data_IF_995977215871
#
_entry.id   IF_995977215871
#
_cell.length_a   1.000
_cell.length_b   1.000
_cell.length_c   1.000
_cell.angle_alpha   90.00
_cell.angle_beta   90.00
_cell.angle_gamma   90.00
#
_symmetry.space_group_name_H-M   'P 1'
#
loop_
_entity.id
_entity.type
_entity.pdbx_description
1 polymer ?
#
# COMPACT_ATOMS: atom_id res chain seq x y z
N UNK A 1 14.06 -8.67 21.79
CA UNK A 1 15.00 -9.36 22.11
C UNK A 1 15.77 -10.58 21.67
N UNK A 2 15.14 -11.36 20.58
CA UNK A 2 15.71 -12.64 19.66
C UNK A 2 16.53 -12.20 19.01
N UNK A 3 17.30 -11.37 18.60
CA UNK A 3 18.28 -11.12 17.55
C UNK A 3 19.69 -11.22 18.13
N UNK A 4 19.99 -10.53 19.46
CA UNK A 4 21.28 -10.55 19.91
C UNK A 4 21.96 -11.88 20.06
N UNK A 5 20.75 -12.75 20.76
CA UNK A 5 21.41 -14.49 21.18
C UNK A 5 21.62 -15.08 20.25
N UNK A 6 21.41 -15.14 18.50
CA UNK A 6 21.70 -15.53 17.37
C UNK A 6 22.83 -15.10 17.30
N UNK A 7 23.09 -13.86 17.40
CA UNK A 7 24.36 -13.33 16.85
C UNK A 7 25.61 -13.90 17.62
N UNK A 8 25.23 -14.10 19.21
CA UNK A 8 26.50 -15.02 20.28
C UNK A 8 27.01 -16.48 19.86
N UNK A 9 25.66 -17.42 19.65
CA UNK A 9 25.64 -18.60 19.53
C UNK A 9 26.34 -18.81 18.31
N UNK A 10 25.73 -18.30 17.44
CA UNK A 10 26.88 -18.23 16.06
C UNK A 10 28.73 -17.67 16.44
N UNK A 11 28.87 -16.79 16.64
CA UNK A 11 30.56 -16.10 16.78
C UNK A 11 30.77 -17.27 17.70
N UNK A 12 30.07 -17.99 18.89
CA UNK A 12 30.63 -18.70 19.65
C UNK A 12 31.02 -20.24 19.00
N UNK A 13 30.21 -20.62 18.40
CA UNK A 13 30.30 -21.97 17.56
C UNK A 13 31.29 -21.86 16.23
N UNK A 14 31.63 -20.21 15.76
CA UNK A 14 32.98 -20.45 14.73
C UNK A 14 34.12 -20.19 15.55
N UNK A 15 34.09 -19.39 16.51
CA UNK A 15 35.38 -19.86 17.41
C UNK A 15 36.08 -21.29 18.44
N UNK A 16 35.12 -22.12 18.24
CA UNK A 16 35.12 -23.19 18.62
C UNK A 16 35.61 -23.87 17.43
N UNK A 17 34.92 -23.77 16.08
CA UNK A 17 35.31 -24.46 15.16
C UNK A 17 36.82 -24.21 14.59
N UNK A 18 37.14 -22.59 14.91
CA UNK A 18 38.35 -22.40 14.59
C UNK A 18 39.29 -22.63 15.29
N UNK A 19 39.14 -22.17 17.04
CA UNK A 19 39.99 -23.14 17.47
C UNK A 19 40.34 -24.76 17.54
N UNK A 20 39.20 -25.85 16.62
CA UNK A 20 39.46 -26.85 16.87
C UNK A 20 40.19 -27.11 15.78
N UNK A 21 39.81 -26.46 14.48
CA UNK A 21 40.85 -26.68 13.35
C UNK A 21 42.29 -26.37 13.67
N UNK A 22 42.87 -25.51 14.56
CA UNK A 22 44.12 -24.60 14.85
C UNK A 22 44.95 -26.20 15.94
N UNK A 23 43.99 -26.55 16.81
CA UNK A 23 44.08 -27.55 17.48
C UNK A 23 44.46 -28.90 16.84
N UNK A 24 43.88 -29.28 15.67
CA UNK A 24 44.11 -30.75 15.04
C UNK A 24 44.15 -30.10 13.14
N UNK A 25 45.08 -29.76 13.17
CA UNK A 25 45.10 -29.19 11.74
C UNK A 25 45.33 -30.57 10.58
N UNK A 26 44.28 -30.20 9.64
CA UNK A 26 44.54 -32.06 8.51
C UNK A 26 45.64 -32.46 7.97
N UNK A 27 46.24 -33.51 8.45
CA UNK A 27 47.74 -34.16 8.28
C UNK A 27 47.30 -34.72 6.53
N UNK A 28 46.04 -34.99 6.36
CA UNK A 28 46.00 -35.14 4.95
C UNK A 28 44.70 -35.00 3.89
N UNK A 29 44.83 -34.77 2.64
CA UNK A 29 43.58 -34.26 1.41
C UNK A 29 42.36 -35.12 1.88
N UNK A 30 42.54 -35.98 2.08
CA UNK A 30 41.07 -37.06 2.60
C UNK A 30 40.20 -36.11 3.99
N UNK A 31 40.99 -36.18 4.86
CA UNK A 31 40.88 -35.29 5.99
C UNK A 31 39.87 -33.64 5.78
N UNK A 32 41.24 -33.30 5.25
CA UNK A 32 40.64 -32.05 4.11
C UNK A 32 39.25 -31.58 4.02
N UNK A 33 39.07 -32.81 3.02
CA UNK A 33 37.94 -33.29 2.35
C UNK A 33 36.43 -33.15 3.32
N UNK A 34 36.69 -33.50 4.26
CA UNK A 34 35.66 -34.20 5.18
C UNK A 34 35.51 -32.87 6.16
N UNK A 35 36.73 -31.72 6.52
CA UNK A 35 36.37 -30.65 6.85
C UNK A 35 35.67 -29.66 5.79
N UNK A 36 35.73 -29.58 4.55
CA UNK A 36 35.11 -28.79 3.49
C UNK A 36 34.06 -29.22 3.80
N UNK A 37 33.15 -30.31 3.90
CA UNK A 37 32.50 -30.98 4.10
C UNK A 37 31.12 -30.82 4.76
N UNK A 38 31.74 -30.91 6.15
CA UNK A 38 31.11 -30.30 7.55
C UNK A 38 31.10 -28.41 7.64
N UNK A 39 32.23 -28.04 7.00
CA UNK A 39 32.01 -26.78 6.74
C UNK A 39 30.84 -25.94 5.86
N UNK A 40 30.80 -26.91 4.79
CA UNK A 40 29.79 -26.62 4.04
C UNK A 40 28.58 -26.93 4.18
N UNK A 41 28.06 -28.33 5.28
CA UNK A 41 26.85 -28.45 5.81
C UNK A 41 26.50 -27.48 7.04
N UNK A 42 27.45 -26.74 7.92
CA UNK A 42 26.91 -25.85 8.81
C UNK A 42 26.16 -24.02 8.12
N UNK A 43 27.38 -23.77 6.60
CA UNK A 43 27.32 -22.93 6.40
C UNK A 43 26.23 -22.99 5.44
N UNK A 44 25.52 -24.46 4.91
CA UNK A 44 24.24 -24.42 4.20
C UNK A 44 22.96 -24.66 5.33
N UNK A 45 22.62 -24.80 6.53
CA UNK A 45 22.09 -24.61 7.27
C UNK A 45 21.96 -23.44 8.18
N UNK A 46 22.76 -22.29 8.40
CA UNK A 46 22.99 -21.21 8.72
C UNK A 46 22.11 -20.21 7.39
N UNK A 47 22.66 -20.67 6.07
CA UNK A 47 22.06 -19.84 4.97
C UNK A 47 20.47 -19.81 4.46
N UNK A 48 20.45 -21.16 5.09
CA UNK A 48 18.47 -21.84 5.29
C UNK A 48 18.00 -20.89 6.02
N UNK A 49 18.42 -20.86 7.34
CA UNK A 49 17.77 -20.03 8.58
C UNK A 49 17.95 -18.43 8.23
N UNK A 50 18.89 -17.91 7.81
CA UNK A 50 19.06 -16.89 7.09
C UNK A 50 18.29 -15.87 6.17
N UNK A 51 18.11 -16.69 4.72
CA UNK A 51 17.19 -16.57 3.76
C UNK A 51 16.24 -16.06 3.88
N UNK A 52 15.15 -16.96 4.44
CA UNK A 52 13.91 -16.73 4.67
C UNK A 52 13.53 -15.69 5.11
N UNK A 53 14.46 -15.29 6.58
CA UNK A 53 14.07 -13.96 7.51
C UNK A 53 14.20 -12.87 6.73
N UNK A 54 15.49 -12.74 5.72
CA UNK A 54 15.67 -11.72 5.23
C UNK A 54 14.83 -11.46 4.02
N UNK A 55 14.12 -12.38 3.49
CA UNK A 55 13.29 -12.42 1.87
C UNK A 55 11.84 -12.04 2.92
N UNK A 56 11.76 -12.10 3.76
CA UNK A 56 10.32 -11.85 4.46
C UNK A 56 9.97 -10.57 4.41
N UNK A 57 11.39 -9.86 5.33
CA UNK A 57 11.33 -8.12 5.16
C UNK A 57 11.48 -7.56 4.19
N UNK A 58 11.96 -8.27 3.07
CA UNK A 58 12.37 -7.55 2.20
C UNK A 58 10.68 -7.51 1.42
N UNK A 59 10.21 -8.90 0.96
CA UNK A 59 8.41 -9.21 1.28
C UNK A 59 7.62 -8.10 1.16
N UNK A 60 8.00 -8.28 2.40
CA UNK A 60 6.70 -7.15 3.62
C UNK A 60 6.93 -5.71 2.87
N UNK A 61 8.18 -5.18 2.80
CA UNK A 61 8.33 -3.82 2.59
C UNK A 61 7.87 -3.61 1.06
N UNK A 62 8.48 -4.81 0.36
CA UNK A 62 7.99 -4.50 -1.22
C UNK A 62 6.49 -4.63 -1.50
N UNK A 63 5.76 -5.40 -0.57
CA UNK A 63 4.30 -5.49 -0.28
C UNK A 63 3.47 -4.13 -0.15
N UNK A 64 3.94 -3.73 0.99
CA UNK A 64 3.38 -2.20 1.56
C UNK A 64 3.94 -1.32 0.02
N UNK A 65 5.03 -1.17 -0.57
CA UNK A 65 5.14 -0.36 -1.50
C UNK A 65 4.22 -0.51 -2.69
N UNK A 66 4.02 -1.67 -2.97
CA UNK A 66 3.07 -2.05 -4.19
C UNK A 66 1.44 -1.33 -3.20
N UNK A 67 1.02 -1.90 -2.29
CA UNK A 67 -0.27 -1.20 -1.35
C UNK A 67 -0.09 0.32 -2.27
N UNK A 68 0.96 1.02 -1.32
CA UNK A 68 0.87 2.26 -1.33
C UNK A 68 0.89 3.05 -2.89
N UNK A 69 1.27 2.43 -4.02
CA UNK A 69 1.53 2.53 -5.44
C UNK A 69 -0.06 2.81 -5.77
N UNK A 70 -0.54 1.49 -5.49
CA UNK A 70 -2.25 0.95 -5.77
C UNK A 70 -3.11 2.36 -5.28
N UNK A 71 -3.03 2.49 -4.11
CA UNK A 71 -3.46 3.63 -3.33
C UNK A 71 -3.45 4.99 -3.71
N UNK A 72 -2.05 5.32 -4.39
CA UNK A 72 -1.86 6.37 -5.22
C UNK A 72 -2.46 6.41 -6.79
N UNK A 73 -2.45 5.49 -7.18
CA UNK A 73 -3.52 5.54 -8.14
C UNK A 73 -4.98 5.63 -8.56
N UNK A 74 -5.36 5.02 -7.20
CA UNK A 74 -6.61 5.00 -7.11
C UNK A 74 -7.03 6.49 -7.02
N UNK A 75 -6.05 7.03 -5.78
CA UNK A 75 -6.39 8.45 -5.43
C UNK A 75 -6.26 9.47 -6.74
N UNK A 76 -5.26 9.05 -7.46
CA UNK A 76 -5.20 10.07 -9.03
C UNK A 76 -6.62 9.82 -9.92
N UNK A 77 -7.16 8.42 -9.77
CA UNK A 77 -8.29 8.28 -10.86
C UNK A 77 -9.50 9.20 -10.06
N UNK A 78 -9.33 8.72 -8.90
CA UNK A 78 -10.70 9.53 -7.94
C UNK A 78 -10.76 11.04 -8.16
N UNK A 79 -9.38 11.65 -7.95
CA UNK A 79 -9.20 13.24 -8.08
C UNK A 79 -9.71 13.53 -9.67
N UNK A 80 -9.15 13.29 -10.25
CA UNK A 80 -9.10 13.35 -12.12
C UNK A 80 -11.04 12.95 -12.00
N UNK A 81 -11.32 12.43 -12.01
CA UNK A 81 -12.91 11.93 -12.35
C UNK A 81 -13.86 13.10 -11.06
N UNK A 82 -13.24 13.47 -9.99
CA UNK A 82 -14.00 14.60 -8.96
C UNK A 82 -13.48 16.12 -9.59
N UNK A 83 -12.50 16.28 -10.43
CA UNK A 83 -12.25 17.38 -11.46
C UNK A 83 -13.11 17.58 -12.34
N UNK A 84 -13.40 16.34 -12.99
CA UNK A 84 -13.99 16.13 -14.34
C UNK A 84 -15.54 16.73 -13.69
N UNK A 85 -16.15 15.47 -12.84
CA UNK A 85 -17.42 15.79 -11.93
C UNK A 85 -18.01 17.78 -11.88
N UNK A 86 -17.03 18.08 -10.82
CA UNK A 86 -16.92 19.82 -10.68
C UNK A 86 -17.24 20.50 -11.83
N UNK A 87 -16.07 20.04 -12.97
CA UNK A 87 -16.39 20.82 -14.37
C UNK A 87 -18.06 20.74 -14.98
N UNK A 88 -18.44 19.50 -15.13
CA UNK A 88 -19.45 19.57 -15.13
C UNK A 88 -20.87 20.10 -14.43
N UNK A 89 -20.26 19.88 -13.41
CA UNK A 89 -21.17 20.69 -12.42
C UNK A 89 -21.51 22.35 -12.37
N UNK A 90 -21.09 23.13 -13.64
CA UNK A 90 -21.41 24.07 -13.82
C UNK A 90 -22.92 24.38 -14.34
N UNK A 91 -23.20 23.73 -15.07
CA UNK A 91 -24.74 23.51 -15.66
C UNK A 91 -25.59 22.81 -15.55
N UNK A 92 -26.83 22.19 -15.17
CA UNK A 92 -27.88 21.44 -15.04
C UNK A 92 -27.66 20.33 -16.19
N UNK A 93 -27.52 20.95 -17.13
CA UNK A 93 -27.42 20.11 -18.53
C UNK A 93 -26.16 19.52 -18.78
N UNK A 94 -24.55 20.03 -18.61
CA UNK A 94 -23.56 19.52 -18.21
C UNK A 94 -23.80 17.93 -17.58
N UNK A 95 -24.10 18.88 -16.16
CA UNK A 95 -23.77 17.49 -14.85
C UNK A 95 -24.96 16.11 -15.52
N UNK A 96 -26.40 16.58 -16.55
CA UNK A 96 -26.87 14.95 -16.99
C UNK A 96 -26.17 14.56 -17.78
N UNK A 97 -25.24 15.53 -19.03
CA UNK A 97 -24.42 14.93 -19.36
C UNK A 97 -23.39 13.90 -18.79
N UNK A 98 -22.87 14.65 -18.11
CA UNK A 98 -21.77 13.73 -17.05
C UNK A 98 -22.17 12.97 -16.75
N UNK A 99 -23.28 12.53 -15.76
CA UNK A 99 -24.26 11.40 -16.03
C UNK A 99 -24.12 10.37 -16.63
N UNK A 100 -25.12 10.83 -17.79
CA UNK A 100 -25.05 9.97 -19.01
C UNK A 100 -24.06 9.07 -19.80
N UNK A 101 -23.04 9.82 -19.50
CA UNK A 101 -21.68 9.55 -20.35
C UNK A 101 -20.83 8.36 -19.23
N UNK A 102 -21.80 7.23 -18.44
CA UNK A 102 -21.27 6.41 -18.01
C UNK A 102 -20.30 6.94 -16.77
N UNK A 103 -21.12 8.01 -16.20
CA UNK A 103 -20.27 8.39 -15.04
C UNK A 103 -20.27 7.41 -13.31
N UNK A 104 -21.92 6.89 -13.15
CA UNK A 104 -21.88 5.71 -12.17
C UNK A 104 -21.17 4.63 -12.12
N UNK A 105 -20.55 4.59 -13.96
CA UNK A 105 -20.28 3.04 -14.07
C UNK A 105 -18.69 3.45 -13.74
N UNK A 106 -18.61 4.33 -13.70
CA UNK A 106 -16.90 4.76 -13.27
C UNK A 106 -16.54 5.19 -11.76
N UNK A 107 -17.24 5.64 -11.58
CA UNK A 107 -17.77 5.62 -9.59
C UNK A 107 -17.68 4.00 -8.93
N UNK A 108 -18.87 3.21 -9.44
CA UNK A 108 -18.73 1.81 -8.75
C UNK A 108 -17.58 1.23 -9.24
N UNK A 109 -16.40 1.33 -10.05
CA UNK A 109 -15.38 0.69 -10.28
C UNK A 109 -14.62 1.24 -9.05
N UNK A 110 -14.58 2.45 -9.02
CA UNK A 110 -13.79 2.68 -8.00
C UNK A 110 -13.96 2.29 -6.69
N UNK A 111 -15.45 2.34 -6.46
CA UNK A 111 -15.52 1.78 -5.12
C UNK A 111 -14.96 0.13 -5.10
N UNK A 112 -15.27 -0.36 -6.08
CA UNK A 112 -15.15 -1.95 -6.15
C UNK A 112 -13.48 -1.84 -5.64
N UNK A 113 -12.96 -1.42 -6.46
CA UNK A 113 -11.38 -0.94 -6.76
C UNK A 113 -10.83 -0.35 -5.20
N UNK A 114 -11.42 -0.38 -4.26
CA UNK A 114 -11.11 0.50 -2.61
C UNK A 114 -11.48 -1.02 -2.10
N UNK A 115 -12.85 -0.88 -1.61
CA UNK A 115 -13.11 -2.30 -1.49
C UNK A 115 -12.45 -3.72 -1.84
N UNK A 116 -11.36 -3.84 -2.72
CA UNK A 116 -10.76 -4.67 -2.56
C UNK A 116 -9.65 -4.73 -2.00
N UNK A 117 -9.19 -3.35 -1.78
CA UNK A 117 -7.94 -3.31 -1.04
C UNK A 117 -8.39 -2.84 0.45
N UNK A 118 -9.33 -2.82 1.00
CA UNK A 118 -9.24 -2.82 2.17
C UNK A 118 -9.66 -4.37 3.27
N UNK A 119 -10.19 -5.40 1.89
CA UNK A 119 -9.49 -6.54 2.74
C UNK A 119 -8.00 -7.47 2.82
N UNK A 120 -7.56 -5.93 2.57
CA UNK A 120 -6.28 -6.82 2.53
C UNK A 120 -5.71 -6.26 4.50
N UNK A 121 -5.24 -6.84 5.00
CA UNK A 121 -5.16 -6.68 6.28
C UNK A 121 -3.77 -5.46 5.95
N UNK A 122 -4.05 -4.43 6.33
CA UNK A 122 -3.22 -3.31 6.83
C UNK A 122 -3.05 -2.91 7.95
N UNK A 123 -1.71 -3.55 8.28
CA UNK A 123 -0.85 -3.46 9.32
C UNK A 123 -0.32 -1.52 9.58
N UNK A 124 -0.79 -0.86 8.70
CA UNK A 124 -0.58 0.14 8.70
C UNK A 124 -1.82 1.41 9.17
N UNK A 125 -2.12 1.74 10.32
CA UNK A 125 -2.91 3.25 11.17
C UNK A 125 -3.09 3.92 9.87
N UNK A 126 -2.13 4.69 8.91
CA UNK A 126 -2.04 5.77 8.69
C UNK A 126 -2.76 5.15 6.82
N UNK A 127 -2.23 3.85 6.36
CA UNK A 127 -2.72 3.48 4.91
C UNK A 127 -4.17 3.03 5.42
N UNK A 128 -4.70 3.00 6.32
CA UNK A 128 -6.10 2.52 6.86
C UNK A 128 -7.10 3.79 6.89
N UNK A 129 -6.34 4.69 7.47
CA UNK A 129 -6.88 5.95 7.48
C UNK A 129 -7.16 6.44 5.84
N UNK A 130 -5.89 6.64 5.09
CA UNK A 130 -6.50 7.05 3.62
C UNK A 130 -7.26 6.10 2.24
N UNK A 131 -7.35 4.91 3.03
CA UNK A 131 -8.45 4.33 2.16
C UNK A 131 -9.62 4.69 3.04
N UNK A 132 -9.87 4.73 4.10
CA UNK A 132 -11.13 5.00 5.03
C UNK A 132 -12.02 6.44 3.64
N UNK A 133 -10.72 7.14 3.85
CA UNK A 133 -11.26 8.24 3.35
C UNK A 133 -11.34 8.70 2.23
N UNK A 134 -10.87 7.62 1.58
CA UNK A 134 -11.06 7.61 -0.15
C UNK A 134 -12.17 7.13 -0.66
N UNK A 135 -12.54 6.00 0.45
CA UNK A 135 -14.06 4.95 0.15
C UNK A 135 -14.91 6.24 0.80
N UNK A 136 -14.77 6.73 1.69
CA UNK A 136 -15.92 8.03 2.55
C UNK A 136 -16.02 8.57 1.25
N UNK A 137 -15.25 9.20 0.75
CA UNK A 137 -15.79 10.41 -0.36
C UNK A 137 -16.09 9.75 -1.76
N UNK A 138 -15.72 8.60 -2.19
CA UNK A 138 -16.86 7.52 -3.14
C UNK A 138 -18.04 7.50 -2.96
N UNK A 139 -18.36 6.94 -1.97
CA UNK A 139 -19.74 7.13 -1.57
C UNK A 139 -20.48 7.78 -1.38
N UNK A 140 -20.19 8.70 -0.74
CA UNK A 140 -20.33 10.57 -0.71
C UNK A 140 -20.85 10.53 -2.37
N UNK A 141 -19.53 10.95 -3.26
CA UNK A 141 -19.95 11.06 -4.37
C UNK A 141 -20.89 10.53 -5.06
N UNK A 142 -21.34 8.51 -5.12
CA UNK A 142 -22.04 8.15 -5.78
C UNK A 142 -23.61 8.27 -5.41
N UNK A 143 -23.36 8.52 -3.74
CA UNK A 143 -24.46 9.04 -3.19
C UNK A 143 -25.32 10.39 -3.95
N UNK A 144 -24.77 11.40 -4.16
CA UNK A 144 -24.62 12.80 -4.96
C UNK A 144 -25.10 12.22 -6.47
N UNK A 145 -24.51 11.84 -6.84
CA UNK A 145 -24.40 11.21 -8.42
C UNK A 145 -25.98 10.69 -8.59
N UNK A 146 -26.25 10.00 -7.49
CA UNK A 146 -28.21 8.72 -6.95
C UNK A 146 -29.01 10.07 -6.99
N UNK A 147 -28.89 11.07 -6.22
CA UNK A 147 -29.77 12.55 -6.21
C UNK A 147 -29.51 13.45 -6.94
N UNK A 148 -28.94 13.42 -8.00
CA UNK A 148 -28.40 14.60 -9.25
C UNK A 148 -30.11 14.32 -9.63
N UNK A 149 -30.22 16.14 -9.67
CA UNK A 149 -31.78 16.44 -10.00
C UNK A 149 -32.01 15.93 -11.83
N UNK A 150 -32.98 15.58 -11.89
CA UNK A 150 -33.06 15.39 -14.03
C UNK A 150 -33.09 16.37 -14.33
N UNK A 151 -32.65 16.65 -15.56
CA UNK A 151 -32.59 17.84 -16.16
C UNK A 151 -33.63 18.69 -16.38
N UNK A 152 -34.83 18.15 -16.75
CA UNK A 152 -35.90 19.00 -16.62
C UNK A 152 -36.51 19.66 -15.67
N UNK A 153 -35.95 19.21 -14.34
CA UNK A 153 -36.02 19.79 -13.04
C UNK A 153 -35.16 20.77 -12.36
N UNK A 154 -34.24 21.22 -13.11
CA UNK A 154 -33.04 21.78 -12.73
C UNK A 154 -32.95 23.09 -13.48
N UNK A 155 -33.66 23.99 -13.00
CA UNK A 155 -33.66 25.64 -12.88
C UNK A 155 -32.17 26.33 -12.69
N UNK A 156 -31.92 27.42 -13.53
CA UNK A 156 -30.26 27.84 -13.12
C UNK A 156 -29.81 27.59 -12.19
N UNK A 157 -30.53 28.28 -10.93
CA UNK A 157 -30.88 28.55 -9.24
C UNK A 157 -31.09 27.68 -8.65
N UNK A 158 -30.73 26.23 -8.90
CA UNK A 158 -31.09 25.11 -8.01
C UNK A 158 -29.92 25.05 -6.81
N UNK A 159 -30.00 25.57 -5.36
CA UNK A 159 -29.28 25.45 -4.59
C UNK A 159 -28.44 24.10 -4.47
N UNK A 160 -29.05 22.72 -4.99
CA UNK A 160 -28.01 21.54 -4.87
C UNK A 160 -27.04 21.73 -5.77
N UNK A 161 -26.87 22.31 -6.37
CA UNK A 161 -25.12 22.37 -7.49
C UNK A 161 -24.09 23.20 -7.38
N UNK A 162 -25.08 24.47 -5.82
CA UNK A 162 -23.85 25.10 -4.56
C UNK A 162 -23.31 24.59 -4.44
N UNK A 163 -24.41 23.75 -3.33
CA UNK A 163 -24.25 22.71 -2.23
C UNK A 163 -23.00 21.79 -2.51
N UNK A 164 -23.84 21.01 -3.46
CA UNK A 164 -22.58 19.88 -4.10
C UNK A 164 -21.18 20.67 -4.88
N UNK A 165 -21.05 21.70 -5.52
CA UNK A 165 -19.47 22.19 -5.89
C UNK A 165 -18.84 22.80 -4.36
N UNK A 166 -19.29 22.68 -3.97
CA UNK A 166 -18.53 23.23 -1.96
C UNK A 166 -18.29 21.62 -1.48
N UNK A 167 -18.99 20.94 -1.23
CA UNK A 167 -19.00 19.21 -1.00
C UNK A 167 -17.38 18.57 -1.74
N UNK A 168 -17.78 18.64 -3.09
CA UNK A 168 -17.01 18.16 -4.06
C UNK A 168 -15.49 18.95 -3.71
N UNK A 169 -15.39 20.21 -3.45
CA UNK A 169 -14.26 20.88 -3.09
C UNK A 169 -13.50 20.14 -2.04
N UNK A 170 -14.15 20.24 -0.66
CA UNK A 170 -13.73 19.70 0.43
C UNK A 170 -13.46 17.82 0.35
N UNK A 171 -13.80 17.16 -0.41
CA UNK A 171 -13.35 15.73 -0.74
C UNK A 171 -12.24 16.04 -1.54
N UNK A 172 -12.08 16.65 -2.48
CA UNK A 172 -10.90 17.13 -3.83
C UNK A 172 -9.72 17.43 -2.73
N UNK A 173 -9.68 18.74 -1.58
CA UNK A 173 -8.98 18.68 -0.62
C UNK A 173 -8.62 17.60 0.17
N UNK A 174 -9.18 16.75 0.74
CA UNK A 174 -8.99 15.69 1.47
C UNK A 174 -7.98 14.64 0.48
N UNK A 175 -8.58 14.39 -0.63
CA UNK A 175 -7.89 13.56 -1.64
C UNK A 175 -6.56 14.28 -1.85
N UNK A 176 -6.09 15.43 -2.08
CA UNK A 176 -5.19 16.23 -2.59
C UNK A 176 -3.87 16.14 -0.88
N UNK A 177 -4.35 15.93 0.00
CA UNK A 177 -3.98 15.33 1.09
C UNK A 177 -3.36 14.13 1.75
N UNK A 178 -4.12 13.28 1.22
CA UNK A 178 -4.14 11.92 1.20
C UNK A 178 -2.88 11.32 -0.16
N UNK A 179 -2.72 12.33 -0.81
CA UNK A 179 -1.79 11.93 -2.14
C UNK A 179 -0.18 11.95 -1.50
N UNK A 180 0.01 12.77 -0.88
CA UNK A 180 1.05 13.49 -0.33
C UNK A 180 2.06 12.23 0.69
N UNK A 181 3.45 12.02 -0.02
CA UNK A 181 4.10 10.58 0.67
C UNK A 181 4.70 11.28 1.65
N UNK A 182 4.97 12.24 1.88
CA UNK A 182 5.11 13.31 2.96
C UNK A 182 3.62 12.94 4.65
N UNK A 183 2.87 13.19 4.12
CA UNK A 183 1.85 13.01 4.79
C UNK A 183 1.55 11.50 5.37
N UNK A 184 2.67 10.87 4.84
CA UNK A 184 2.21 8.91 5.14
C UNK A 184 2.91 8.78 6.06
N UNK A 185 3.39 9.81 7.05
CA UNK A 185 4.61 9.91 7.93
C UNK A 185 5.91 9.00 7.70
N UNK A 186 7.03 8.74 8.13
CA UNK A 186 8.29 8.22 8.20
C UNK A 186 8.16 6.74 8.65
N UNK A 187 7.94 5.59 7.58
CA UNK A 187 7.70 4.49 8.51
C UNK A 187 9.00 4.45 9.17
N UNK A 188 8.71 3.88 10.55
CA UNK A 188 9.40 4.45 11.27
C UNK A 188 10.20 2.55 11.38
N UNK A 189 11.61 2.72 10.79
CA UNK A 189 11.85 1.45 10.88
C UNK A 189 12.05 1.25 12.75
N UNK A 190 11.38 0.16 12.26
CA UNK A 190 11.25 -0.67 13.78
C UNK A 190 11.80 -1.99 13.87
#
# INVERSE_FOLDING_TARGET
>A
MRTYTVSFFGGVAIGVLAAAFWRFPPQGSGELASWVQAFGSIAAIAAAGYFPVRHARVQEANRQRRLLSTISQIATMTESELKAFRFYMRTPQEAADYRFNGAFSRWAALSVQVGALSVYELDSVAVRGHLLSLGQSINTIEGLLRQMPSGDSASGNNPWYEETRLELDLHLMAIELAKSPENMGPFSEG
#
